data_IF_221636706433
#
_entry.id   IF_221636706433
#
_cell.length_a   1.000
_cell.length_b   1.000
_cell.length_c   1.000
_cell.angle_alpha   90.00
_cell.angle_beta   90.00
_cell.angle_gamma   90.00
#
_symmetry.space_group_name_H-M   'P 1'
#
loop_
_entity.id
_entity.type
_entity.pdbx_description
1 polymer ?
#
# COMPACT_ATOMS: atom_id res chain seq x y z
N UNK A 1 -42.71 13.22 39.72
CA UNK A 1 -43.04 12.74 38.72
C UNK A 1 -41.66 13.26 38.06
N UNK A 2 -40.67 12.85 38.14
CA UNK A 2 -39.46 13.23 37.48
C UNK A 2 -38.45 12.46 36.57
N UNK A 3 -38.56 12.95 35.05
CA UNK A 3 -38.02 12.16 34.40
C UNK A 3 -35.94 12.73 34.07
N UNK A 4 -35.05 12.03 34.51
CA UNK A 4 -34.08 12.16 34.28
C UNK A 4 -33.90 11.81 32.82
N UNK A 5 -33.08 13.04 32.10
CA UNK A 5 -33.09 12.64 30.78
C UNK A 5 -31.49 12.55 30.59
N UNK A 6 -31.00 10.89 30.54
CA UNK A 6 -30.03 10.66 30.45
C UNK A 6 -29.85 11.14 28.53
N UNK A 7 -28.63 11.79 28.32
CA UNK A 7 -27.88 11.59 27.66
C UNK A 7 -26.77 11.01 27.30
N UNK A 8 -26.84 9.91 26.44
CA UNK A 8 -25.39 9.64 26.24
C UNK A 8 -25.24 10.01 24.60
N UNK A 9 -23.82 11.24 25.27
CA UNK A 9 -22.99 10.95 24.39
C UNK A 9 -22.13 9.87 24.00
N UNK A 10 -22.60 9.36 22.82
CA UNK A 10 -21.65 8.24 22.18
C UNK A 10 -20.34 8.84 21.38
N UNK A 11 -19.34 9.15 22.25
CA UNK A 11 -18.17 9.59 21.18
C UNK A 11 -17.68 8.52 20.88
N UNK A 12 -17.97 8.61 19.54
CA UNK A 12 -17.35 7.89 18.09
C UNK A 12 -15.78 7.70 17.79
N UNK A 13 -14.98 6.66 18.86
CA UNK A 13 -13.90 7.20 18.33
C UNK A 13 -13.76 6.17 17.43
N UNK A 14 -13.70 7.54 16.67
CA UNK A 14 -12.61 7.37 14.78
C UNK A 14 -10.97 6.48 15.06
N UNK A 15 -11.09 5.78 14.34
CA UNK A 15 -9.43 4.87 14.63
C UNK A 15 -8.45 6.21 13.78
N UNK A 16 -7.29 6.57 14.93
CA UNK A 16 -6.79 7.47 14.18
C UNK A 16 -5.58 6.88 13.06
N UNK A 17 -6.35 6.83 11.91
CA UNK A 17 -5.76 6.30 10.78
C UNK A 17 -4.41 6.91 10.07
N UNK A 18 -3.93 7.60 11.04
CA UNK A 18 -2.55 8.42 10.70
C UNK A 18 -1.33 7.94 11.11
N UNK A 19 -1.77 7.32 12.41
CA UNK A 19 -0.46 6.84 13.16
C UNK A 19 0.22 5.17 12.60
N UNK A 20 -0.90 4.62 11.50
CA UNK A 20 -0.77 3.32 11.16
C UNK A 20 -0.18 3.46 9.88
N UNK A 21 -0.52 4.99 9.28
CA UNK A 21 0.01 4.86 7.13
C UNK A 21 1.49 5.28 7.79
N UNK A 22 1.93 6.78 9.01
CA UNK A 22 3.70 6.91 8.99
C UNK A 22 4.17 5.19 9.44
N UNK A 23 3.31 4.39 9.99
CA UNK A 23 4.18 3.31 10.66
C UNK A 23 4.70 2.25 9.39
N UNK A 24 3.42 2.06 8.62
CA UNK A 24 3.78 1.31 7.67
C UNK A 24 4.46 1.85 5.98
N UNK A 25 4.59 3.03 6.24
CA UNK A 25 5.37 3.65 5.49
C UNK A 25 6.94 3.58 5.80
N UNK A 26 7.29 3.60 6.99
CA UNK A 26 8.63 3.34 7.94
C UNK A 26 9.04 2.02 7.39
N UNK A 27 7.71 1.00 8.07
CA UNK A 27 8.50 -0.15 7.56
C UNK A 27 8.58 -0.77 6.02
N UNK A 28 8.26 -0.31 5.19
CA UNK A 28 8.50 -0.27 3.57
C UNK A 28 9.29 0.44 3.12
N UNK A 29 9.72 1.57 3.80
CA UNK A 29 11.48 1.92 3.31
C UNK A 29 12.35 1.07 4.04
N UNK A 30 12.27 1.06 5.36
CA UNK A 30 13.06 -0.01 6.04
C UNK A 30 13.16 -1.72 5.08
N UNK A 31 12.17 -1.99 4.80
CA UNK A 31 12.18 -3.34 4.04
C UNK A 31 13.22 -3.33 2.53
N UNK A 32 12.80 -1.64 1.54
CA UNK A 32 13.68 -1.52 0.66
C UNK A 32 15.19 -0.81 1.10
N UNK A 33 15.18 -0.47 1.82
CA UNK A 33 16.68 -0.29 2.17
C UNK A 33 17.30 -2.02 2.43
N UNK A 34 16.84 -2.43 2.90
CA UNK A 34 17.53 -4.33 3.05
C UNK A 34 17.64 -4.39 1.73
N UNK A 35 17.36 -5.11 0.80
CA UNK A 35 17.20 -5.16 -0.56
C UNK A 35 17.55 -4.11 -1.64
N UNK A 36 18.39 -2.90 -1.05
CA UNK A 36 19.43 -2.06 -1.93
C UNK A 36 18.79 -1.37 -2.91
N UNK A 37 16.92 -1.20 -2.63
CA UNK A 37 16.47 -0.33 -3.43
C UNK A 37 16.16 1.17 -3.36
N UNK A 38 17.08 2.04 -3.58
CA UNK A 38 17.38 3.46 -3.33
C UNK A 38 16.21 4.34 -4.20
N UNK A 39 15.80 5.42 -3.81
CA UNK A 39 15.44 6.37 -4.66
C UNK A 39 14.55 7.14 -3.43
N UNK A 40 13.93 8.74 -3.67
CA UNK A 40 13.40 9.52 -2.65
C UNK A 40 12.02 8.67 -2.29
N UNK A 41 12.33 8.55 -1.00
CA UNK A 41 11.31 8.40 0.01
C UNK A 41 10.20 8.34 -0.15
N UNK A 42 9.14 9.79 -0.86
CA UNK A 42 8.00 9.77 -1.05
C UNK A 42 7.23 9.28 -2.40
N UNK A 43 8.21 9.04 -3.27
CA UNK A 43 7.90 8.58 -4.48
C UNK A 43 7.97 7.03 -4.18
N UNK A 44 9.17 6.33 -3.55
CA UNK A 44 8.48 5.34 -3.04
C UNK A 44 7.62 4.99 -2.12
N UNK A 45 6.72 5.92 -1.75
CA UNK A 45 5.81 5.35 -0.67
C UNK A 45 4.86 5.51 -1.54
N UNK A 46 4.68 6.71 -2.67
CA UNK A 46 3.45 6.76 -3.70
C UNK A 46 3.26 5.34 -4.20
N UNK A 47 4.59 5.02 -5.19
CA UNK A 47 4.96 3.59 -5.90
C UNK A 47 4.12 2.70 -5.05
N UNK A 48 4.82 2.33 -3.96
CA UNK A 48 4.21 1.21 -3.17
C UNK A 48 2.42 1.35 -2.75
N UNK A 49 2.21 2.51 -2.43
CA UNK A 49 0.53 2.59 -2.29
C UNK A 49 -0.39 2.01 -3.96
N UNK A 50 0.31 2.62 -4.98
CA UNK A 50 0.03 2.24 -6.31
C UNK A 50 0.26 0.89 -6.29
N UNK A 51 1.19 -0.04 -6.32
CA UNK A 51 1.10 -1.39 -6.27
C UNK A 51 -0.16 -1.99 -5.44
N UNK A 52 0.16 -1.56 -4.27
CA UNK A 52 -0.97 -2.15 -2.96
C UNK A 52 -2.67 -1.93 -3.83
N UNK A 53 -2.60 -0.96 -4.29
CA UNK A 53 -4.18 -0.74 -4.95
C UNK A 53 -3.98 -0.96 -6.15
N UNK A 54 -3.15 -1.81 -7.51
CA UNK A 54 -3.15 -2.33 -8.52
C UNK A 54 -3.89 -4.01 -8.21
N UNK A 55 -3.68 -4.05 -6.53
CA UNK A 55 -4.15 -5.67 -6.57
C UNK A 55 -5.46 -5.63 -5.94
N UNK A 56 -5.51 -5.07 -5.38
CA UNK A 56 -7.43 -4.29 -5.34
C UNK A 56 -8.81 -4.40 -6.01
N UNK A 57 -7.91 -4.19 -7.44
CA UNK A 57 -8.33 -3.40 -8.58
C UNK A 57 -9.17 -4.92 -9.16
N UNK A 58 -8.57 -6.04 -8.77
CA UNK A 58 -9.66 -7.47 -8.88
C UNK A 58 -9.13 -8.22 -10.21
N UNK A 59 -9.42 -9.51 -10.42
CA UNK A 59 -8.69 -9.99 -11.25
C UNK A 59 -9.71 -10.45 -12.93
N UNK A 60 -10.67 -10.38 -12.19
CA UNK A 60 -11.95 -11.18 -13.21
C UNK A 60 -12.35 -10.74 -14.35
N UNK A 61 -11.95 -11.99 -15.66
CA UNK A 61 -12.50 -11.65 -16.92
C UNK A 61 -12.03 -12.91 -18.07
N UNK A 62 -12.20 -12.85 -18.84
CA UNK A 62 -11.21 -12.84 -20.37
C UNK A 62 -11.02 -11.75 -20.83
N UNK A 63 -9.41 -11.65 -20.32
CA UNK A 63 -8.30 -10.94 -21.07
C UNK A 63 -7.56 -10.54 -20.28
N UNK A 64 -6.75 -9.18 -19.91
CA UNK A 64 -6.14 -8.04 -19.50
C UNK A 64 -6.51 -7.97 -18.54
N UNK A 65 -6.11 -8.12 -17.29
CA UNK A 65 -7.35 -7.84 -16.00
C UNK A 65 -7.21 -6.15 -15.65
N UNK A 66 -7.92 -5.63 -14.75
CA UNK A 66 -7.84 -4.33 -14.41
C UNK A 66 -6.42 -3.84 -14.08
N UNK A 67 -6.26 -5.22 -12.74
CA UNK A 67 -4.76 -5.24 -11.92
C UNK A 67 -3.90 -5.56 -12.69
N UNK A 68 -3.78 -6.06 -13.78
CA UNK A 68 -2.52 -6.54 -15.22
C UNK A 68 -2.14 -5.37 -15.41
N UNK A 69 -3.24 -4.03 -16.04
CA UNK A 69 -3.34 -2.98 -16.74
C UNK A 69 -2.50 -1.92 -15.43
N UNK A 70 -2.96 -2.15 -14.58
CA UNK A 70 -2.18 -0.99 -13.65
C UNK A 70 -0.69 -2.02 -12.91
N UNK A 71 -0.16 -2.95 -12.80
CA UNK A 71 1.37 -3.00 -12.72
C UNK A 71 1.88 -2.89 -13.93
N UNK A 72 1.62 -3.03 -14.92
CA UNK A 72 2.51 -2.98 -16.43
C UNK A 72 2.68 -1.40 -16.62
N UNK A 73 1.43 -0.27 -16.27
CA UNK A 73 1.87 1.12 -15.62
C UNK A 73 2.59 1.43 -14.91
N UNK A 74 2.50 0.82 -13.79
CA UNK A 74 3.36 1.28 -12.25
C UNK A 74 4.83 0.62 -13.07
N UNK A 75 4.71 -0.82 -14.00
CA UNK A 75 6.48 -0.84 -14.24
C UNK A 75 6.97 0.18 -14.97
N UNK A 76 5.93 0.79 -16.18
CA UNK A 76 6.69 1.68 -16.75
C UNK A 76 6.91 3.03 -16.20
N UNK A 77 6.31 3.13 -15.11
CA UNK A 77 6.88 4.46 -14.37
C UNK A 77 8.02 4.11 -13.31
N UNK A 78 8.17 2.73 -13.06
CA UNK A 78 9.06 2.62 -12.10
C UNK A 78 10.46 2.26 -13.01
N UNK A 79 10.72 1.67 -14.36
CA UNK A 79 11.62 2.13 -15.47
C UNK A 79 11.77 3.32 -15.49
N UNK A 80 10.84 4.25 -15.72
CA UNK A 80 11.12 5.84 -16.23
C UNK A 80 12.55 6.63 -15.13
N UNK A 81 11.96 5.80 -14.41
CA UNK A 81 12.35 6.32 -12.76
C UNK A 81 13.95 5.82 -12.86
N UNK A 82 14.28 5.15 -13.68
CA UNK A 82 15.89 4.12 -13.25
C UNK A 82 15.60 3.11 -12.71
N UNK A 83 14.69 2.29 -12.57
CA UNK A 83 14.68 1.24 -11.10
C UNK A 83 15.53 -0.43 -12.00
N UNK A 84 15.97 -1.19 -11.49
CA UNK A 84 16.35 -2.41 -12.25
C UNK A 84 15.08 -3.29 -12.19
N UNK A 85 14.92 -4.42 -12.87
CA UNK A 85 13.73 -5.12 -13.12
C UNK A 85 14.00 -5.71 -11.53
N UNK A 86 15.12 -6.04 -10.57
CA UNK A 86 14.85 -6.77 -9.65
C UNK A 86 14.36 -5.79 -8.61
N UNK A 87 14.82 -4.67 -8.74
CA UNK A 87 14.56 -3.28 -7.51
C UNK A 87 12.88 -3.44 -7.72
N UNK A 88 12.20 -3.29 -8.98
CA UNK A 88 10.63 -2.84 -9.24
C UNK A 88 9.80 -4.33 -8.78
N UNK A 89 10.67 -5.36 -8.81
CA UNK A 89 9.99 -6.66 -8.45
C UNK A 89 10.14 -6.72 -6.40
N UNK A 90 11.03 -6.23 -5.95
CA UNK A 90 11.19 -6.21 -4.41
C UNK A 90 10.10 -5.38 -4.05
N UNK A 91 10.05 -3.42 -4.98
CA UNK A 91 9.00 -2.91 -4.44
C UNK A 91 7.88 -3.03 -4.36
N UNK A 92 7.53 -4.08 -5.49
CA UNK A 92 5.82 -4.26 -5.38
C UNK A 92 5.54 -5.35 -4.45
N UNK A 93 6.97 -6.23 -4.14
CA UNK A 93 6.75 -7.73 -2.98
C UNK A 93 7.11 -6.56 -1.42
N UNK A 94 7.37 -5.68 -1.06
CA UNK A 94 7.33 -5.10 0.00
C UNK A 94 6.27 -4.26 -0.06
N UNK A 95 5.48 -3.73 -0.98
CA UNK A 95 4.63 -3.01 -0.80
C UNK A 95 3.39 -3.83 -0.75
N UNK A 96 3.33 -4.78 -1.24
CA UNK A 96 2.07 -6.09 -0.46
C UNK A 96 2.44 -6.32 1.26
N UNK A 97 3.62 -6.49 1.61
CA UNK A 97 3.91 -6.92 2.61
C UNK A 97 3.71 -5.45 3.68
N UNK A 98 4.13 -4.46 3.27
CA UNK A 98 2.91 -3.30 4.16
C UNK A 98 2.27 -2.83 4.31
N UNK A 99 1.29 -2.54 3.07
CA UNK A 99 0.33 -2.19 2.63
C UNK A 99 -0.84 -2.77 2.45
N UNK A 100 -0.70 -4.13 1.91
CA UNK A 100 -1.54 -5.30 1.64
C UNK A 100 -1.43 -6.28 1.72
N UNK A 101 -0.96 -7.20 3.19
CA UNK A 101 -0.14 -8.39 3.63
C UNK A 101 -1.76 -9.20 3.19
N UNK A 102 -2.77 -9.16 2.72
CA UNK A 102 -3.48 -9.53 2.07
C UNK A 102 -3.51 -10.69 0.61
N UNK A 103 -2.95 -9.68 0.06
CA UNK A 103 -2.56 -10.22 -1.20
C UNK A 103 -0.36 -10.38 -0.82
N UNK A 104 0.19 -10.62 -0.09
CA UNK A 104 1.26 -10.89 -0.15
C UNK A 104 1.75 -12.56 -0.02
N UNK A 105 2.71 -12.73 -0.82
CA UNK A 105 2.96 -14.25 -1.18
C UNK A 105 3.82 -14.70 0.52
N UNK A 106 3.32 -16.01 0.42
CA UNK A 106 3.76 -16.49 1.91
C UNK A 106 5.52 -16.54 1.63
N UNK A 107 6.24 -16.17 2.81
CA UNK A 107 7.47 -16.11 3.07
C UNK A 107 8.52 -17.48 2.66
#
# INVERSE_FOLDING_TARGET
MKTAILAIVIAVLLPAATAQADSADDQYLQLLATHGVAGPPDQLIADGHQACDAYGQGGFGIGVSPRQIALINLNNTLQAQGLSPHDMSQLVLDATRAYCPQYAPPQ
#
